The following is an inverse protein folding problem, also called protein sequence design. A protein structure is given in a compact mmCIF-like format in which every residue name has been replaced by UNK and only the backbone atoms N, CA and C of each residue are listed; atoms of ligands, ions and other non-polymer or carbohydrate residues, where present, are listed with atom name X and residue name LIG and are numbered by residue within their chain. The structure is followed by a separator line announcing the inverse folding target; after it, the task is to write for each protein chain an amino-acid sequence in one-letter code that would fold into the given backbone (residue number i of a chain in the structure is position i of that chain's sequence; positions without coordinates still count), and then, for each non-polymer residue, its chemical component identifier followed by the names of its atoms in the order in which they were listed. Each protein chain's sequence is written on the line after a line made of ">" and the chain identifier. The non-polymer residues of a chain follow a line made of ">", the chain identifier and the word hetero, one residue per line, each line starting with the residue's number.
data_IF_371973814492
#
_entry.id   IF_371973814492
#
_cell.length_a   1.000
_cell.length_b   1.000
_cell.length_c   1.000
_cell.angle_alpha   90.00
_cell.angle_beta   90.00
_cell.angle_gamma   90.00
#
_symmetry.space_group_name_H-M   'P 1'
#
loop_
_entity.id
_entity.type
_entity.pdbx_description
1 polymer ?
#
# COMPACT_ATOMS: atom_id res chain seq x y z
N UNK A 1 -9.05 -2.64 103.67
CA UNK A 1 -9.23 -1.38 102.95
C UNK A 1 -7.91 -1.33 102.68
N UNK A 2 -7.61 -1.60 101.50
CA UNK A 2 -6.41 -1.29 100.74
C UNK A 2 -6.73 -1.43 99.51
N UNK A 3 -6.98 0.06 98.97
CA UNK A 3 -7.61 0.49 97.31
C UNK A 3 -6.09 0.22 96.52
N UNK A 4 -6.69 -0.78 95.17
CA UNK A 4 -5.87 -0.81 94.63
C UNK A 4 -6.68 -1.50 92.94
N UNK A 5 -7.28 -0.43 92.29
CA UNK A 5 -8.44 -0.92 90.99
C UNK A 5 -8.18 0.64 90.47
N UNK A 6 -7.11 1.41 89.97
CA UNK A 6 -7.24 1.97 88.67
C UNK A 6 -6.00 2.28 88.22
N UNK A 7 -6.10 1.86 87.10
CA UNK A 7 -4.59 1.63 86.10
C UNK A 7 -4.72 0.92 84.90
N UNK A 8 -6.18 0.64 83.96
CA UNK A 8 -5.98 -0.10 83.09
C UNK A 8 -6.79 -0.28 81.63
N UNK A 9 -6.96 1.14 81.25
CA UNK A 9 -7.87 1.69 80.43
C UNK A 9 -7.13 2.67 79.77
N UNK A 10 -6.00 2.97 79.51
CA UNK A 10 -5.47 4.06 78.62
C UNK A 10 -4.21 3.39 77.49
N UNK A 11 -4.45 2.19 77.06
CA UNK A 11 -3.03 1.91 76.25
C UNK A 11 -3.86 0.95 75.20
N UNK A 12 -5.15 1.05 74.60
CA UNK A 12 -5.65 0.45 73.31
C UNK A 12 -5.85 1.30 72.23
N UNK A 13 -5.77 2.82 72.37
CA UNK A 13 -6.60 3.96 71.42
C UNK A 13 -5.36 4.34 70.72
N UNK A 14 -4.07 3.62 70.22
CA UNK A 14 -3.25 4.72 69.70
C UNK A 14 -2.37 3.55 68.61
N UNK A 15 -3.02 2.68 68.27
CA UNK A 15 -3.22 1.69 67.27
C UNK A 15 -3.68 1.62 66.04
N UNK A 16 -4.64 2.58 65.45
CA UNK A 16 -5.45 2.19 64.80
C UNK A 16 -5.55 3.10 63.46
N UNK A 17 -4.91 4.45 63.95
CA UNK A 17 -4.73 5.41 62.52
C UNK A 17 -3.24 5.40 61.73
N UNK A 18 -2.52 4.73 61.93
CA UNK A 18 -1.90 3.92 61.17
C UNK A 18 -1.49 3.44 59.82
N UNK A 19 -3.01 2.45 60.01
CA UNK A 19 -3.37 1.52 58.64
C UNK A 19 -4.01 2.11 57.06
N UNK A 20 -4.82 3.37 57.41
CA UNK A 20 -5.61 4.00 57.04
C UNK A 20 -4.89 4.86 55.46
N UNK A 21 -3.52 5.15 55.66
CA UNK A 21 -2.91 5.93 54.91
C UNK A 21 -2.03 5.73 53.49
N UNK A 22 -1.79 4.10 53.70
CA UNK A 22 -1.59 3.40 52.67
C UNK A 22 -2.52 2.97 51.42
N UNK A 23 -3.25 3.33 51.46
CA UNK A 23 -4.53 2.54 50.27
C UNK A 23 -4.83 3.60 49.22
N UNK A 24 -4.24 5.28 49.55
CA UNK A 24 -4.73 6.15 48.64
C UNK A 24 -3.28 6.13 47.11
N UNK A 25 -1.93 5.61 48.01
CA UNK A 25 -0.75 6.03 47.13
C UNK A 25 -0.79 5.00 45.76
N UNK A 26 -1.41 3.97 45.99
CA UNK A 26 -1.62 2.81 44.70
C UNK A 26 -2.56 3.54 43.61
N UNK A 27 -3.48 4.19 43.97
CA UNK A 27 -4.75 4.74 42.79
C UNK A 27 -4.02 6.10 41.64
N UNK A 28 -3.18 6.17 42.35
CA UNK A 28 -2.25 7.44 41.24
C UNK A 28 -1.13 7.47 40.88
N UNK A 29 -0.75 6.19 41.27
CA UNK A 29 0.46 5.31 40.26
C UNK A 29 -0.38 4.86 39.16
N UNK A 30 -1.64 4.32 39.18
CA UNK A 30 -2.37 3.47 37.96
C UNK A 30 -2.59 4.49 37.56
N UNK A 31 -3.07 5.48 37.56
CA UNK A 31 -3.84 6.63 36.55
C UNK A 31 -3.07 7.11 35.74
N UNK A 32 -1.83 7.73 36.18
CA UNK A 32 -0.39 7.83 35.43
C UNK A 32 0.31 6.79 34.33
N UNK A 33 -0.36 5.58 34.62
CA UNK A 33 0.14 4.37 34.22
C UNK A 33 -0.61 4.09 32.47
N UNK A 34 -1.65 4.62 32.97
CA UNK A 34 -3.20 4.27 31.84
C UNK A 34 -3.05 5.08 31.37
N UNK A 35 -2.88 6.97 31.60
CA UNK A 35 -2.71 8.43 31.13
C UNK A 35 -1.33 8.07 29.86
N UNK A 36 -0.44 7.73 30.49
CA UNK A 36 1.04 7.10 29.44
C UNK A 36 0.64 6.35 28.29
N UNK A 37 0.22 4.85 28.24
CA UNK A 37 -0.31 4.28 27.41
C UNK A 37 -1.27 4.67 26.45
N UNK A 38 -2.31 5.47 26.65
CA UNK A 38 -3.11 6.03 25.94
C UNK A 38 -2.48 7.08 24.72
N UNK A 39 -1.62 8.34 25.79
CA UNK A 39 -0.81 9.55 25.51
C UNK A 39 0.19 8.45 23.99
N UNK A 40 0.73 7.73 24.27
CA UNK A 40 1.55 6.46 23.68
C UNK A 40 0.73 5.84 22.67
N UNK A 41 -0.13 5.24 22.59
CA UNK A 41 -1.32 5.11 21.88
C UNK A 41 -1.61 5.66 20.51
N UNK A 42 -2.31 6.86 21.04
CA UNK A 42 -2.73 8.00 20.31
C UNK A 42 -1.06 8.49 19.05
N UNK A 43 -0.37 8.72 19.87
CA UNK A 43 0.67 9.20 18.94
C UNK A 43 1.38 8.13 18.12
N UNK A 44 1.06 6.87 18.68
CA UNK A 44 1.84 6.05 17.45
C UNK A 44 0.43 5.81 16.15
N UNK A 45 -0.60 5.83 16.94
CA UNK A 45 -1.97 5.80 15.85
C UNK A 45 -1.36 6.86 14.57
N UNK A 46 -1.15 8.28 15.38
CA UNK A 46 -1.07 9.44 14.51
C UNK A 46 0.03 9.94 13.51
N UNK A 47 1.39 8.83 13.84
CA UNK A 47 2.04 8.80 13.55
C UNK A 47 1.77 7.46 12.20
N UNK A 48 1.40 6.62 12.43
CA UNK A 48 1.43 5.19 11.50
C UNK A 48 0.28 6.31 10.26
N UNK A 49 -0.62 6.89 10.48
CA UNK A 49 -1.71 7.55 9.55
C UNK A 49 -0.44 8.19 8.99
N UNK A 50 0.75 9.28 9.73
CA UNK A 50 0.76 10.14 8.88
C UNK A 50 2.15 10.03 7.94
N UNK A 51 2.72 9.00 8.41
CA UNK A 51 3.57 7.94 7.42
C UNK A 51 2.73 7.39 6.22
N UNK A 52 1.38 6.53 6.32
CA UNK A 52 0.40 6.40 5.33
C UNK A 52 0.04 7.59 4.56
N UNK A 53 -0.56 8.61 4.84
CA UNK A 53 -0.27 9.76 4.09
C UNK A 53 0.84 10.09 3.64
N UNK A 54 1.87 10.09 3.94
CA UNK A 54 3.07 10.30 3.11
C UNK A 54 3.52 9.28 2.00
N UNK A 55 3.45 8.38 2.20
CA UNK A 55 3.69 6.83 1.17
C UNK A 55 2.33 7.31 0.18
N UNK A 56 1.14 7.75 0.89
CA UNK A 56 0.07 7.88 -0.98
C UNK A 56 0.36 9.04 -0.99
N UNK A 57 1.06 10.29 -1.02
CA UNK A 57 1.29 11.63 -1.56
C UNK A 57 2.67 10.95 -2.11
N UNK A 58 3.09 10.33 -2.08
CA UNK A 58 4.62 9.73 -3.05
C UNK A 58 4.11 8.96 -4.02
N UNK A 59 3.13 7.87 -3.64
CA UNK A 59 2.36 7.04 -4.72
C UNK A 59 1.78 7.57 -5.87
N UNK A 60 0.40 8.97 -4.99
CA UNK A 60 0.05 9.72 -6.07
C UNK A 60 0.67 10.56 -6.52
N UNK A 61 1.60 10.81 -6.60
CA UNK A 61 3.19 12.02 -7.39
C UNK A 61 3.70 10.95 -8.25
N UNK A 62 3.48 9.87 -8.14
CA UNK A 62 4.63 9.00 -8.91
C UNK A 62 3.08 8.35 -10.42
N UNK A 63 2.08 7.98 -9.62
CA UNK A 63 1.21 7.52 -10.54
C UNK A 63 0.38 8.65 -10.74
N UNK A 64 0.09 10.12 -10.89
CA UNK A 64 -0.70 11.20 -11.54
C UNK A 64 0.32 12.17 -12.37
N UNK A 65 1.62 11.80 -12.92
CA UNK A 65 2.26 12.49 -13.82
C UNK A 65 1.53 12.72 -15.22
N UNK A 66 0.63 14.00 -15.33
CA UNK A 66 0.12 14.40 -16.40
C UNK A 66 1.50 14.59 -17.25
N UNK A 67 2.28 14.19 -17.56
CA UNK A 67 4.06 14.88 -18.00
C UNK A 67 4.33 13.65 -18.27
N UNK A 68 3.90 12.71 -19.20
CA UNK A 68 4.30 11.84 -19.89
C UNK A 68 5.39 10.94 -18.53
N UNK A 69 4.74 9.74 -18.51
CA UNK A 69 5.68 8.48 -17.63
C UNK A 69 7.01 8.56 -17.62
N UNK A 70 7.45 8.54 -17.71
CA UNK A 70 8.78 8.65 -17.51
C UNK A 70 9.95 7.70 -18.06
N UNK A 71 9.17 6.44 -17.25
CA UNK A 71 9.86 5.27 -17.32
C UNK A 71 9.17 4.42 -18.19
N UNK A 72 7.58 4.69 -18.96
CA UNK A 72 7.33 4.12 -20.16
C UNK A 72 7.93 4.82 -21.41
N UNK A 73 8.52 5.75 -21.51
CA UNK A 73 8.67 6.43 -22.43
C UNK A 73 10.31 6.36 -22.82
N UNK A 74 10.82 5.17 -21.49
CA UNK A 74 12.44 4.60 -21.57
C UNK A 74 13.04 3.70 -22.47
N UNK A 75 13.76 3.89 -23.51
CA UNK A 75 13.80 2.75 -24.63
C UNK A 75 14.39 1.31 -24.38
N UNK A 76 14.60 0.90 -22.57
CA UNK A 76 14.66 -0.60 -22.37
C UNK A 76 12.65 -1.13 -22.14
N UNK A 77 12.23 -0.12 -21.95
CA UNK A 77 10.55 -0.17 -21.63
C UNK A 77 10.09 -0.25 -23.31
N UNK A 78 10.31 0.13 -24.10
CA UNK A 78 10.39 0.64 -25.78
C UNK A 78 10.12 -1.11 -26.21
N UNK A 79 11.38 -1.13 -25.66
CA UNK A 79 11.85 -2.27 -26.56
C UNK A 79 11.33 -3.97 -26.04
N UNK A 80 11.20 -4.05 -24.14
CA UNK A 80 10.72 -4.82 -23.92
C UNK A 80 9.07 -4.96 -24.71
N UNK A 81 8.40 -3.92 -24.37
CA UNK A 81 7.19 -4.05 -25.04
C UNK A 81 6.93 -4.61 -26.67
N UNK A 82 7.83 -3.97 -27.44
CA UNK A 82 7.99 -4.45 -28.67
C UNK A 82 8.26 -5.79 -29.10
N UNK A 83 8.85 -6.66 -27.95
CA UNK A 83 9.35 -7.78 -27.41
C UNK A 83 8.55 -8.71 -27.24
N UNK A 84 7.47 -8.53 -26.51
CA UNK A 84 6.71 -8.87 -25.83
C UNK A 84 5.66 -8.74 -26.78
N UNK A 85 4.74 -7.74 -27.49
CA UNK A 85 4.07 -7.78 -28.56
C UNK A 85 4.30 -8.73 -29.46
N UNK A 86 5.37 -8.93 -30.42
CA UNK A 86 5.86 -9.99 -30.95
C UNK A 86 6.03 -11.29 -30.60
N UNK A 87 6.14 -11.49 -29.28
CA UNK A 87 6.22 -12.97 -28.64
C UNK A 87 4.60 -13.54 -28.51
N UNK A 88 3.75 -12.35 -28.41
CA UNK A 88 2.34 -12.39 -28.20
C UNK A 88 1.45 -12.76 -29.42
N UNK A 89 1.42 -12.40 -30.51
CA UNK A 89 1.35 -12.24 -31.91
C UNK A 89 1.47 -13.49 -32.30
N UNK A 90 1.27 -15.27 -32.18
CA UNK A 90 1.52 -15.86 -31.98
C UNK A 90 1.20 -15.99 -34.26
N UNK A 91 0.08 -15.35 -34.35
CA UNK A 91 -0.50 -15.41 -35.58
C UNK A 91 -0.11 -14.53 -36.41
N UNK A 92 0.75 -13.54 -36.42
CA UNK A 92 1.88 -12.75 -36.95
C UNK A 92 0.44 -11.50 -38.09
N UNK A 93 -0.43 -11.40 -37.47
CA UNK A 93 -1.34 -10.58 -38.43
C UNK A 93 -1.22 -9.16 -37.71
N UNK A 94 -0.46 -9.15 -36.97
CA UNK A 94 0.02 -8.00 -36.15
C UNK A 94 -0.82 -6.59 -35.18
N UNK A 95 -1.79 -7.52 -34.72
CA UNK A 95 -2.57 -7.55 -33.37
C UNK A 95 -2.78 -8.68 -32.60
N UNK A 96 -3.43 -8.49 -31.39
CA UNK A 96 -3.36 -9.54 -30.24
C UNK A 96 -4.58 -9.57 -29.70
N UNK A 97 -5.11 -10.47 -29.84
CA UNK A 97 -6.75 -11.13 -29.53
C UNK A 97 -6.56 -11.34 -27.84
N UNK A 98 -8.17 -11.17 -27.05
CA UNK A 98 -8.39 -10.93 -25.79
C UNK A 98 -7.20 -12.15 -24.84
N UNK A 99 -7.60 -13.23 -25.15
CA UNK A 99 -6.88 -14.45 -24.43
C UNK A 99 -5.04 -13.91 -24.87
N UNK A 100 -4.56 -13.91 -26.24
CA UNK A 100 -3.30 -13.81 -26.11
C UNK A 100 -3.14 -12.50 -25.35
N UNK A 101 -3.60 -11.58 -25.28
CA UNK A 101 -3.33 -10.43 -23.92
C UNK A 101 -3.02 -10.90 -22.64
N UNK A 102 -4.20 -11.93 -22.13
CA UNK A 102 -3.98 -11.86 -20.92
C UNK A 102 -2.56 -12.90 -20.78
N UNK A 103 -2.42 -14.05 -21.80
CA UNK A 103 -1.48 -14.84 -21.33
C UNK A 103 0.13 -13.79 -21.73
N UNK A 104 -0.12 -12.81 -22.49
CA UNK A 104 0.94 -12.09 -22.08
C UNK A 104 1.48 -11.12 -20.74
N UNK A 105 -0.01 -10.55 -20.39
CA UNK A 105 0.33 -10.14 -18.96
C UNK A 105 0.77 -10.96 -17.97
N UNK A 106 0.34 -12.23 -18.41
CA UNK A 106 0.77 -13.15 -17.02
C UNK A 106 1.89 -13.70 -17.44
N UNK A 107 3.07 -13.66 -18.52
CA UNK A 107 4.33 -13.85 -18.70
C UNK A 107 4.83 -12.66 -18.18
N UNK A 108 4.37 -11.55 -18.37
CA UNK A 108 5.33 -10.46 -18.06
C UNK A 108 5.46 -10.39 -16.41
N UNK A 109 4.26 -10.49 -15.81
CA UNK A 109 4.21 -10.97 -14.42
C UNK A 109 5.60 -11.88 -13.82
N UNK A 110 5.08 -13.15 -14.93
CA UNK A 110 6.29 -14.11 -14.12
C UNK A 110 7.72 -13.52 -14.23
N UNK A 111 7.76 -12.75 -15.86
CA UNK A 111 9.36 -12.26 -15.43
C UNK A 111 9.51 -11.33 -15.14
N UNK A 112 8.71 -10.36 -14.27
CA UNK A 112 9.10 -9.40 -13.61
C UNK A 112 9.54 -10.03 -11.81
N UNK A 113 8.64 -11.29 -11.61
CA UNK A 113 8.42 -11.56 -9.99
C UNK A 113 10.05 -12.16 -10.14
N UNK A 114 10.77 -13.01 -10.91
CA UNK A 114 12.03 -13.51 -11.09
C UNK A 114 12.65 -12.24 -11.01
N UNK A 115 12.82 -10.93 -10.71
CA UNK A 115 13.67 -9.89 -10.72
C UNK A 115 13.37 -9.16 -9.46
N UNK A 116 12.20 -9.21 -8.86
CA UNK A 116 11.50 -8.19 -7.66
C UNK A 116 10.84 -8.88 -6.65
N UNK A 117 10.87 -10.49 -6.80
CA UNK A 117 10.17 -11.36 -6.45
C UNK A 117 9.28 -11.40 -6.13
N UNK A 118 8.37 -12.28 -5.15
CA UNK A 118 7.08 -12.19 -4.64
C UNK A 118 5.97 -11.45 -4.49
N UNK A 119 6.35 -10.00 -4.25
CA UNK A 119 5.49 -8.85 -4.27
C UNK A 119 5.06 -8.58 -6.11
N UNK A 120 5.72 -9.03 -6.93
CA UNK A 120 5.01 -8.53 -8.53
C UNK A 120 4.34 -10.41 -8.99
N UNK A 121 4.00 -11.11 -8.01
CA UNK A 121 3.21 -12.05 -8.11
C UNK A 121 1.61 -11.74 -8.15
N UNK A 122 1.26 -10.87 -8.78
CA UNK A 122 -0.39 -10.69 -8.50
C UNK A 122 -0.53 -10.55 -9.71
N UNK A 123 -1.29 -11.38 -10.94
CA UNK A 123 -1.16 -10.97 -12.11
C UNK A 123 -2.86 -10.50 -11.80
N UNK A 124 -3.03 -9.66 -12.61
CA UNK A 124 -4.72 -8.86 -12.92
C UNK A 124 -5.48 -10.38 -13.34
N UNK A 125 -6.60 -10.53 -12.91
CA UNK A 125 -8.09 -11.23 -13.34
C UNK A 125 -8.12 -11.47 -14.64
N UNK A 126 -8.76 -12.02 -15.44
CA UNK A 126 -9.58 -11.96 -16.46
C UNK A 126 -10.08 -10.62 -17.07
N UNK A 127 -11.31 -10.92 -16.21
CA UNK A 127 -12.07 -10.16 -15.84
C UNK A 127 -12.00 -8.30 -16.35
N UNK A 128 -10.24 -8.25 -15.54
CA UNK A 128 -9.96 -6.85 -15.55
C UNK A 128 -8.92 -6.86 -17.03
N UNK A 129 -8.41 -8.03 -17.50
CA UNK A 129 -8.08 -7.54 -18.52
C UNK A 129 -8.73 -7.61 -19.55
N UNK A 130 -9.89 -8.37 -19.44
CA UNK A 130 -10.94 -7.81 -20.45
C UNK A 130 -11.33 -6.45 -21.07
N UNK A 131 -11.38 -5.66 -19.51
CA UNK A 131 -11.64 -3.94 -19.28
C UNK A 131 -10.85 -3.47 -19.98
N UNK A 132 -9.38 -3.94 -19.92
CA UNK A 132 -8.25 -3.17 -19.79
C UNK A 132 -8.08 -3.07 -21.74
N UNK A 133 -8.49 -4.24 -21.97
CA UNK A 133 -8.61 -4.67 -23.65
C UNK A 133 -9.62 -3.41 -24.23
N UNK A 134 -11.14 -3.74 -24.11
CA UNK A 134 -11.73 -2.77 -24.20
C UNK A 134 -11.72 -1.31 -24.42
N UNK A 135 -11.12 -1.11 -22.90
CA UNK A 135 -10.64 0.62 -22.95
C UNK A 135 -9.62 0.81 -23.77
N UNK A 136 -8.36 0.26 -24.28
CA UNK A 136 -7.05 0.55 -24.98
C UNK A 136 -7.67 0.04 -26.54
N UNK A 137 -8.35 -0.61 -26.87
CA UNK A 137 -9.25 -0.70 -28.25
C UNK A 137 -9.36 0.01 -29.22
N UNK A 138 -9.34 1.47 -29.15
CA UNK A 138 -9.74 2.63 -29.43
C UNK A 138 -10.86 2.52 -30.97
N UNK A 139 -10.04 1.57 -31.75
CA UNK A 139 -10.82 1.71 -33.31
C UNK A 139 -11.85 0.72 -33.12
N UNK A 140 -12.04 -0.36 -32.45
CA UNK A 140 -13.03 -1.34 -32.10
C UNK A 140 -12.65 -2.24 -33.48
N UNK A 141 -11.45 -3.13 -33.26
CA UNK A 141 -11.03 -3.65 -34.46
C UNK A 141 -11.51 -4.99 -34.30
N UNK A 142 -11.17 -5.49 -32.88
CA UNK A 142 -11.30 -6.50 -32.26
C UNK A 142 -10.04 -7.19 -31.57
N UNK A 143 -8.91 -6.10 -32.16
CA UNK A 143 -7.45 -6.31 -32.08
C UNK A 143 -6.93 -5.19 -31.15
N UNK A 144 -5.50 -6.06 -30.51
CA UNK A 144 -4.57 -4.55 -30.00
C UNK A 144 -3.98 -4.53 -30.76
N UNK A 145 -3.37 -3.38 -31.42
CA UNK A 145 -2.03 -3.34 -32.00
C UNK A 145 -1.16 -2.78 -31.17
N UNK A 146 0.70 -2.64 -31.67
CA UNK A 146 1.64 -2.52 -30.91
C UNK A 146 1.61 -1.04 -30.55
N UNK A 147 0.77 -0.17 -30.58
CA UNK A 147 0.67 1.51 -29.83
C UNK A 147 -0.59 1.18 -28.60
N UNK A 148 -1.26 0.41 -29.12
CA UNK A 148 -2.96 0.41 -28.46
C UNK A 148 -1.84 -0.55 -26.70
N UNK A 149 -0.96 -1.88 -27.68
CA UNK A 149 -0.55 -2.54 -26.17
C UNK A 149 0.88 -1.71 -25.48
N UNK A 150 1.32 -1.05 -26.13
CA UNK A 150 1.94 -0.38 -24.87
C UNK A 150 1.66 0.57 -24.17
N UNK A 151 0.13 0.65 -24.64
CA UNK A 151 -0.50 1.63 -23.17
C UNK A 151 -0.81 1.30 -22.44
N UNK A 152 -1.47 -0.38 -23.01
CA UNK A 152 -1.84 -1.17 -21.57
C UNK A 152 -0.96 -1.58 -20.36
N UNK A 153 0.09 -1.68 -21.45
CA UNK A 153 1.62 -2.33 -20.70
C UNK A 153 2.04 -0.99 -19.82
N UNK A 154 1.88 0.28 -20.04
CA UNK A 154 2.56 0.95 -19.30
C UNK A 154 1.42 1.07 -18.50
N UNK A 155 0.22 1.01 -18.50
CA UNK A 155 -0.65 1.25 -16.94
C UNK A 155 -0.25 -0.21 -15.98
N UNK A 156 -0.56 -1.69 -16.74
CA UNK A 156 0.18 -2.52 -15.94
C UNK A 156 1.60 -2.17 -14.99
N UNK A 157 2.17 -1.68 -15.77
CA UNK A 157 3.90 -1.59 -15.17
C UNK A 157 3.53 -0.31 -14.13
N UNK A 158 3.03 0.12 -14.43
CA UNK A 158 2.57 1.60 -13.27
C UNK A 158 1.99 1.45 -12.33
N UNK A 159 1.13 0.09 -12.24
CA UNK A 159 0.28 -0.40 -11.32
C UNK A 159 1.29 -1.60 -10.03
N UNK A 160 2.11 -2.53 -10.89
CA UNK A 160 2.78 -3.49 -10.49
C UNK A 160 4.04 -2.39 -9.36
N UNK A 161 4.50 -1.36 -10.18
CA UNK A 161 5.52 -0.45 -9.87
C UNK A 161 4.94 0.62 -8.15
N UNK A 162 3.78 0.54 -8.60
CA UNK A 162 3.46 1.30 -7.48
C UNK A 162 3.10 0.35 -6.22
N UNK A 163 3.00 -0.32 -6.45
CA UNK A 163 2.99 -1.78 -5.82
C UNK A 163 4.35 -2.02 -4.46
N UNK A 164 5.45 -2.05 -5.93
CA UNK A 164 6.50 -2.32 -5.30
C UNK A 164 7.40 -1.13 -4.45
N UNK A 165 6.98 0.02 -5.02
CA UNK A 165 7.74 1.38 -4.13
C UNK A 165 7.01 1.02 -2.97
N UNK A 166 5.61 1.41 -2.44
CA UNK A 166 4.70 1.21 -1.48
C UNK A 166 5.39 -0.32 -0.47
N UNK A 167 6.13 -1.27 -0.98
CA UNK A 167 6.00 -2.79 -0.42
C UNK A 167 7.74 -1.94 0.14
N UNK A 168 8.70 -1.50 -0.77
CA UNK A 168 10.12 -1.08 -0.11
C UNK A 168 10.16 -0.24 0.99
N UNK A 169 9.13 0.60 0.58
CA UNK A 169 8.94 2.01 1.70
C UNK A 169 8.69 1.37 3.35
N UNK A 170 7.46 0.61 3.20
CA UNK A 170 7.13 -0.10 4.37
C UNK A 170 8.12 -0.61 5.14
N UNK A 171 8.80 -1.99 4.25
CA UNK A 171 9.86 -2.63 4.77
C UNK A 171 10.92 -2.23 5.38
N UNK A 172 11.55 -1.35 4.28
CA UNK A 172 12.74 -0.62 4.89
C UNK A 172 12.91 0.80 5.75
N UNK A 173 11.25 1.50 5.88
CA UNK A 173 11.32 2.19 6.83
C UNK A 173 10.62 2.04 8.01
N UNK A 174 8.92 1.46 7.34
CA UNK A 174 7.93 1.37 8.76
C UNK A 174 8.66 0.30 9.21
N UNK A 175 8.43 -1.14 9.02
CA UNK A 175 9.22 -1.90 9.95
C UNK A 175 10.44 -1.69 10.98
N UNK A 176 11.12 -1.20 10.66
CA UNK A 176 12.52 -1.03 11.65
C UNK A 176 11.64 0.08 12.48
N UNK A 177 11.02 1.20 12.09
CA UNK A 177 10.72 2.30 13.25
C UNK A 177 9.65 1.85 13.94
N UNK A 178 8.74 0.59 13.64
CA UNK A 178 7.68 0.68 14.38
C UNK A 178 8.08 -0.68 14.98
N UNK A 179 9.17 -1.26 15.16
CA UNK A 179 9.72 -2.55 15.73
C UNK A 179 10.33 -2.22 16.99
N UNK A 180 10.93 -0.69 16.56
CA UNK A 180 11.89 0.26 17.83
C UNK A 180 11.05 0.78 18.80
N UNK A 181 9.61 1.29 17.84
CA UNK A 181 8.86 2.17 19.03
C UNK A 181 7.84 1.21 20.09
N UNK A 182 7.88 -0.38 19.48
CA UNK A 182 7.18 -1.44 20.24
C UNK A 182 8.24 -2.08 21.56
N UNK A 183 9.07 -1.82 21.21
CA UNK A 183 10.14 -2.18 22.06
C UNK A 183 10.61 -1.34 23.28
N UNK A 184 10.60 0.13 22.66
CA UNK A 184 10.60 1.41 23.52
C UNK A 184 9.04 1.03 24.66
N UNK A 185 8.36 0.28 24.33
CA UNK A 185 7.12 0.36 25.51
C UNK A 185 7.24 -0.78 26.70
N UNK A 186 7.98 -1.94 25.80
CA UNK A 186 8.01 -2.80 26.57
C UNK A 186 9.02 -2.45 27.90
N UNK A 187 8.88 -3.00 29.41
CA UNK A 187 9.85 -2.81 30.36
C UNK A 187 10.74 -4.25 30.44
N UNK A 188 12.03 -3.74 29.20
CA UNK A 188 12.91 -4.86 28.44
C UNK A 188 13.82 -3.68 29.49
N UNK A 189 15.32 -4.67 29.96
CA UNK A 189 16.45 -4.03 30.25
C UNK A 189 17.13 -3.25 28.59
N UNK A 190 17.21 -2.06 28.66
CA UNK A 190 17.96 -1.79 27.24
C UNK A 190 19.59 -2.30 27.66
N UNK A 191 19.64 -2.34 26.29
CA UNK A 191 21.28 -3.38 25.70
C UNK A 191 20.75 -4.94 26.08
N UNK A 192 19.85 -5.59 26.53
CA UNK A 192 19.55 -7.02 26.47
C UNK A 192 19.53 -7.32 25.23
N UNK A 193 20.18 -8.89 25.50
CA UNK A 193 20.24 -9.65 24.08
C UNK A 193 18.29 -9.91 23.89
N UNK A 194 17.63 -9.46 24.74
CA UNK A 194 16.11 -9.56 24.87
C UNK A 194 15.52 -8.76 24.42
N UNK A 195 16.22 -7.82 23.73
CA UNK A 195 15.91 -6.05 23.06
C UNK A 195 15.46 -6.87 21.78
N UNK A 196 16.86 -7.27 21.04
CA UNK A 196 17.30 -7.47 20.11
C UNK A 196 16.06 -8.97 19.06
N UNK A 197 16.03 -9.55 19.96
CA UNK A 197 14.72 -10.75 19.87
C UNK A 197 13.61 -10.13 19.74
N UNK A 198 13.07 -9.11 20.41
CA UNK A 198 11.75 -8.84 20.41
C UNK A 198 11.50 -7.73 19.55
N UNK A 199 12.23 -6.84 19.04
CA UNK A 199 12.18 -6.57 17.84
C UNK A 199 12.10 -6.79 16.64
N UNK A 200 13.12 -8.24 16.44
CA UNK A 200 12.64 -9.33 15.51
C UNK A 200 11.26 -9.58 15.60
N UNK A 201 11.06 -10.35 16.42
CA UNK A 201 10.20 -11.43 17.00
C UNK A 201 8.89 -10.13 16.31
N UNK A 202 8.59 -9.03 16.83
CA UNK A 202 7.96 -7.90 16.23
C UNK A 202 7.57 -7.34 14.75
N UNK A 203 8.87 -7.14 14.45
CA UNK A 203 9.48 -6.77 13.12
C UNK A 203 8.39 -7.91 11.94
N UNK A 204 8.88 -9.35 12.01
CA UNK A 204 8.39 -10.24 11.54
C UNK A 204 6.82 -10.16 11.97
N UNK A 205 6.19 -10.19 12.82
CA UNK A 205 4.60 -10.24 12.96
C UNK A 205 3.87 -9.12 12.54
N UNK A 206 4.50 -7.80 12.62
CA UNK A 206 4.31 -6.71 11.37
C UNK A 206 4.35 -6.60 10.10
N UNK A 207 5.39 -7.28 9.54
CA UNK A 207 5.64 -7.43 8.26
C UNK A 207 4.07 -8.76 7.90
N UNK A 208 4.27 -9.67 8.59
CA UNK A 208 3.49 -10.69 8.38
C UNK A 208 1.66 -10.36 8.06
N UNK A 209 1.53 -9.28 9.08
CA UNK A 209 0.24 -9.27 9.26
C UNK A 209 0.12 -7.63 8.50
N UNK A 210 0.97 -6.35 8.45
CA UNK A 210 0.40 -5.50 7.71
C UNK A 210 0.35 -5.33 6.10
N UNK A 211 1.64 -6.66 5.59
CA UNK A 211 1.42 -6.31 4.10
C UNK A 211 0.16 -6.83 3.16
N UNK A 212 -0.28 -7.53 3.70
CA UNK A 212 -1.70 -8.41 3.49
C UNK A 212 -2.73 -7.53 3.41
N UNK A 213 -2.97 -6.70 4.62
CA UNK A 213 -3.88 -5.49 4.62
C UNK A 213 -3.58 -4.18 3.73
N UNK A 214 -2.13 -4.20 3.66
CA UNK A 214 -2.52 -3.11 2.83
C UNK A 214 -2.49 -3.50 1.08
N UNK A 215 -1.96 -4.55 0.88
CA UNK A 215 -2.32 -5.39 -0.28
C UNK A 215 -3.54 -4.96 -0.63
N UNK A 216 -4.70 -5.35 0.05
CA UNK A 216 -6.14 -5.80 -0.25
C UNK A 216 -6.14 -4.04 -0.54
N UNK A 217 -6.32 -3.27 0.06
CA UNK A 217 -6.69 -1.68 0.35
C UNK A 217 -6.02 -1.19 -1.05
N UNK A 218 -4.95 -1.66 -1.55
CA UNK A 218 -4.36 -1.12 -2.82
C UNK A 218 -4.76 -1.35 -3.81
N UNK A 219 -4.84 -2.63 -3.93
CA UNK A 219 -6.08 -3.21 -4.87
C UNK A 219 -7.39 -2.93 -4.82
N UNK A 220 -8.25 -2.78 -3.96
CA UNK A 220 -9.12 -2.49 -3.92
C UNK A 220 -9.12 -0.87 -4.68
N UNK A 221 -8.35 0.00 -3.63
CA UNK A 221 -8.34 1.48 -4.35
C UNK A 221 -8.07 1.55 -5.96
N UNK A 222 -7.22 0.65 -6.81
CA UNK A 222 -6.87 0.35 -7.91
C UNK A 222 -8.02 -0.40 -8.49
N UNK A 223 -8.98 -0.87 -8.19
CA UNK A 223 -10.06 -1.46 -8.76
C UNK A 223 -10.86 -0.56 -9.27
N UNK A 224 -11.72 0.54 -7.77
CA UNK A 224 -12.23 1.40 -8.20
C UNK A 224 -12.17 2.38 -9.13
N UNK A 225 -10.51 2.69 -9.48
CA UNK A 225 -10.17 3.69 -10.42
C UNK A 225 -10.61 3.29 -12.05
N UNK A 226 -10.63 2.16 -12.14
CA UNK A 226 -10.68 1.17 -13.72
C UNK A 226 -12.22 1.98 -14.03
N UNK A 227 -13.30 0.86 -12.34
CA UNK A 227 -14.44 1.33 -12.98
C UNK A 227 -15.31 2.29 -12.96
N UNK A 228 -14.47 3.30 -11.99
CA UNK A 228 -14.68 5.17 -12.36
C UNK A 228 -14.60 5.69 -13.71
N UNK A 229 -14.38 4.83 -14.64
CA UNK A 229 -13.60 5.25 -15.80
C UNK A 229 -14.36 4.66 -17.21
N UNK A 230 -15.15 3.74 -16.78
CA UNK A 230 -16.06 2.88 -17.39
C UNK A 230 -17.43 3.87 -17.69
N UNK A 231 -17.74 4.21 -16.42
CA UNK A 231 -18.77 5.29 -16.19
C UNK A 231 -18.88 6.52 -16.56
N UNK A 232 -17.76 7.13 -16.97
CA UNK A 232 -17.95 8.33 -17.30
C UNK A 232 -18.09 8.22 -18.79
N UNK A 233 -19.34 8.87 -19.88
CA UNK A 233 -19.80 8.69 -21.03
C UNK A 233 -18.49 9.32 -21.82
N UNK A 234 -17.96 8.10 -23.14
CA UNK A 234 -16.56 8.87 -23.80
C UNK A 234 -17.32 10.13 -23.93
N UNK A 235 -16.25 10.94 -23.52
CA UNK A 235 -15.89 12.62 -23.80
C UNK A 235 -16.49 12.61 -25.87
N UNK A 236 -17.47 13.43 -26.66
CA UNK A 236 -17.50 13.25 -27.84
C UNK A 236 -16.29 13.39 -28.30
N UNK A 237 -15.67 12.93 -28.82
CA UNK A 237 -14.64 12.87 -29.41
C UNK A 237 -14.43 14.03 -30.46
N UNK A 238 -14.16 15.03 -30.59
CA UNK A 238 -13.94 16.21 -31.50
C UNK A 238 -13.41 15.36 -32.61
N UNK A 239 -14.43 15.15 -33.40
CA UNK A 239 -13.74 14.40 -34.92
C UNK A 239 -13.20 15.88 -35.47
N UNK A 240 -11.45 15.31 -35.59
CA UNK A 240 -10.95 16.56 -36.19
C UNK A 240 -11.16 16.33 -37.50
N UNK A 241 -12.34 17.33 -38.31
CA UNK A 241 -12.74 17.34 -39.38
C UNK A 241 -11.87 16.63 -40.67
N UNK A 242 -11.28 16.06 -41.11
CA UNK A 242 -10.91 15.30 -41.82
C UNK A 242 -10.55 16.10 -42.63
N UNK A 243 -9.94 16.48 -43.45
CA UNK A 243 -9.72 17.94 -44.28
C UNK A 243 -9.98 17.49 -45.79
N UNK A 244 -10.82 18.06 -45.94
CA UNK A 244 -11.86 17.43 -47.47
C UNK A 244 -10.82 17.48 -48.61
N UNK A 245 -10.20 16.47 -49.35
CA UNK A 245 -9.53 16.12 -50.05
C UNK A 245 -10.29 17.49 -51.74
N UNK A 246 -9.01 18.12 -51.87
CA UNK A 246 -9.44 19.18 -52.61
C UNK A 246 -9.08 18.65 -53.95
N UNK A 247 -10.51 18.25 -54.71
CA UNK A 247 -10.47 18.01 -55.88
C UNK A 247 -10.01 19.30 -57.27
N UNK A 248 -9.17 18.90 -57.59
CA UNK A 248 -8.57 20.10 -58.60
C UNK A 248 -9.55 20.11 -59.63
N UNK A 249 -9.77 21.67 -60.07
CA UNK A 249 -10.60 22.24 -60.88
C UNK A 249 -9.73 21.86 -62.51
N UNK A 250 -10.40 20.86 -63.30
CA UNK A 250 -10.17 21.65 -64.97
C UNK A 250 -10.69 22.51 -65.00
N UNK A 251 -9.67 23.64 -65.75
CA UNK A 251 -9.86 24.47 -66.68
C UNK A 251 -9.76 23.80 -67.68
N UNK A 252 -11.06 23.99 -68.54
CA UNK A 252 -11.55 24.35 -69.62
C UNK A 252 -10.46 25.61 -70.63
#
# INVERSE_FOLDING_TARGET
>A
MNDNDTSVVAVVEETVEDEVTSSQDDTSMMRNEILFKVLFYTSAVSFVLLFFRLIYQIVKKITSGKNGNLLTNSKPFKMMVSSTFKSMDNTGNGEVTKDELYAGLLLIHLKLSKFVGAPACYPPIKTTCDGMFEAADHDNSGGIDEEEFSSIMAVCCGQIMSRMVVYYLIVILGVPYTAAKVVDILPIENGSHWETVTETIVGFAIFSLAIPLVWNFIDEASRKKLVKKEDKPAAPTKSNGVPQEVTPKKKN
#
